data_IF_135589990188
#
_entry.id   IF_135589990188
#
_cell.length_a   1.000
_cell.length_b   1.000
_cell.length_c   1.000
_cell.angle_alpha   90.00
_cell.angle_beta   90.00
_cell.angle_gamma   90.00
#
_symmetry.space_group_name_H-M   'P 1'
#
loop_
_entity.id
_entity.type
_entity.pdbx_description
1 polymer ?
#
# COMPACT_ATOMS: atom_id res chain seq x y z
N UNK A 1 37.26 33.01 65.10
CA UNK A 1 37.64 32.57 64.10
C UNK A 1 36.20 31.90 63.67
N UNK A 2 35.46 32.23 62.38
CA UNK A 2 34.13 31.40 62.04
C UNK A 2 33.90 30.81 60.71
N UNK A 3 34.08 29.74 61.18
CA UNK A 3 33.87 28.68 59.83
C UNK A 3 32.40 28.41 59.14
N UNK A 4 31.83 29.31 58.37
CA UNK A 4 30.48 28.79 57.49
C UNK A 4 30.91 27.69 56.46
N UNK A 5 30.19 26.53 57.05
CA UNK A 5 30.82 25.08 55.73
C UNK A 5 28.99 25.74 54.92
N UNK A 6 29.41 26.04 53.69
CA UNK A 6 28.90 26.04 52.48
C UNK A 6 28.00 24.47 52.00
N UNK A 7 27.27 24.41 52.37
CA UNK A 7 26.35 23.39 51.47
C UNK A 7 26.12 23.38 50.03
N UNK A 8 26.37 22.51 49.57
CA UNK A 8 26.28 22.21 48.20
C UNK A 8 25.12 21.75 47.75
N UNK A 9 24.17 22.56 47.49
CA UNK A 9 22.86 22.26 46.70
C UNK A 9 23.07 21.25 45.07
N UNK A 10 22.73 19.79 45.63
CA UNK A 10 22.52 19.49 44.27
C UNK A 10 21.88 19.95 43.43
N UNK A 11 22.07 19.80 42.11
CA UNK A 11 21.31 20.52 41.11
C UNK A 11 19.87 19.42 40.74
N UNK A 12 18.79 20.25 41.30
CA UNK A 12 17.10 19.84 40.96
C UNK A 12 17.59 18.37 39.75
N UNK A 13 16.92 17.58 39.44
CA UNK A 13 16.58 16.11 38.12
C UNK A 13 15.57 17.12 37.73
N UNK A 14 15.94 16.97 36.28
CA UNK A 14 15.04 17.77 35.29
C UNK A 14 13.60 16.80 35.13
N UNK A 15 12.59 17.88 35.34
CA UNK A 15 11.43 17.45 35.42
C UNK A 15 10.43 16.34 34.59
N UNK A 16 10.06 15.46 35.15
CA UNK A 16 9.86 14.07 34.32
C UNK A 16 8.50 14.46 32.90
N UNK A 17 8.42 15.92 32.89
CA UNK A 17 7.74 16.50 31.67
C UNK A 17 8.85 16.54 30.31
N UNK A 18 10.25 16.05 30.87
CA UNK A 18 11.46 16.13 29.74
C UNK A 18 10.94 14.47 29.61
N UNK A 19 10.70 13.84 29.27
CA UNK A 19 11.38 12.45 30.06
C UNK A 19 10.79 11.21 28.95
N UNK A 20 9.46 12.41 28.19
CA UNK A 20 8.18 11.49 27.25
C UNK A 20 7.59 12.03 26.79
N UNK A 21 8.34 12.96 25.54
CA UNK A 21 7.95 12.97 24.13
C UNK A 21 8.57 11.91 23.32
N UNK A 22 7.87 10.57 23.69
CA UNK A 22 7.85 9.53 22.64
C UNK A 22 7.96 9.82 21.08
N UNK A 23 8.63 9.69 20.51
CA UNK A 23 8.62 10.54 19.03
C UNK A 23 7.04 9.59 18.48
N UNK A 24 6.11 10.08 18.67
CA UNK A 24 5.52 9.29 17.93
C UNK A 24 5.24 9.14 16.23
N UNK A 25 5.68 7.60 16.32
CA UNK A 25 6.01 7.06 14.87
C UNK A 25 4.65 7.12 13.77
N UNK A 26 5.12 7.04 12.59
CA UNK A 26 3.97 6.76 11.38
C UNK A 26 4.20 6.04 10.51
N UNK A 27 5.50 5.15 10.99
CA UNK A 27 5.66 3.48 10.08
C UNK A 27 4.36 2.39 10.47
N UNK A 28 3.80 2.84 11.67
CA UNK A 28 2.54 1.47 11.99
C UNK A 28 1.38 1.76 10.26
N UNK A 29 1.38 3.25 10.37
CA UNK A 29 0.49 3.30 9.35
C UNK A 29 1.12 3.35 7.67
N UNK A 30 2.00 3.24 7.72
CA UNK A 30 2.72 3.04 6.03
C UNK A 30 2.89 1.18 6.27
N UNK A 31 3.11 0.43 7.10
CA UNK A 31 3.08 -0.67 6.97
C UNK A 31 1.95 -1.54 6.96
N UNK A 32 0.72 -0.85 7.82
CA UNK A 32 -0.71 -1.04 7.53
C UNK A 32 -1.64 -0.40 6.00
N UNK A 33 -0.83 0.26 5.69
CA UNK A 33 -1.47 1.30 4.75
C UNK A 33 -1.15 0.09 3.21
N UNK A 34 0.20 0.06 3.17
CA UNK A 34 0.62 -0.69 1.79
C UNK A 34 -0.20 -1.69 1.37
N UNK A 35 0.04 -3.21 2.10
CA UNK A 35 -1.16 -4.31 2.01
C UNK A 35 -2.43 -3.16 1.46
N UNK A 36 -3.03 -2.75 1.93
CA UNK A 36 -4.65 -2.06 1.63
C UNK A 36 -4.55 -1.76 0.39
N UNK A 37 -3.25 -1.12 0.04
CA UNK A 37 -2.98 -0.08 -1.32
C UNK A 37 -2.86 -1.45 -2.72
N UNK A 38 -2.45 -2.45 -1.98
CA UNK A 38 -1.97 -3.41 -3.04
C UNK A 38 -3.46 -4.44 -3.25
N UNK A 39 -4.15 -4.62 -2.45
CA UNK A 39 -5.26 -5.07 -2.60
C UNK A 39 -6.70 -4.19 -3.30
N UNK A 40 -6.56 -3.26 -2.96
CA UNK A 40 -7.73 -2.34 -3.58
C UNK A 40 -7.33 -1.73 -4.92
N UNK A 41 -5.50 -1.98 -5.50
CA UNK A 41 -5.08 -1.57 -6.55
C UNK A 41 -5.87 -3.13 -7.09
N UNK A 42 -5.84 -4.43 -6.79
CA UNK A 42 -6.38 -5.12 -7.19
C UNK A 42 -7.52 -5.83 -7.75
N UNK A 43 -8.03 -5.30 -6.60
CA UNK A 43 -9.55 -5.08 -6.89
C UNK A 43 -10.05 -4.51 -7.42
N UNK A 44 -9.40 -2.94 -7.94
CA UNK A 44 -9.55 -2.16 -9.40
C UNK A 44 -9.53 -2.99 -10.44
N UNK A 45 -8.36 -3.40 -10.98
CA UNK A 45 -8.00 -3.80 -11.48
C UNK A 45 -8.86 -5.33 -12.06
N UNK A 46 -9.39 -6.70 -11.12
CA UNK A 46 -10.24 -7.65 -11.10
C UNK A 46 -11.50 -7.07 -11.60
N UNK A 47 -11.93 -6.00 -10.99
CA UNK A 47 -13.42 -5.83 -10.53
C UNK A 47 -13.74 -4.95 -12.01
N UNK A 48 -12.88 -3.61 -12.66
CA UNK A 48 -13.28 -2.77 -13.76
C UNK A 48 -12.54 -3.73 -14.69
N UNK A 49 -11.49 -3.96 -14.54
CA UNK A 49 -10.58 -4.67 -16.11
C UNK A 49 -11.40 -5.67 -16.53
N UNK A 50 -10.86 -6.83 -15.33
CA UNK A 50 -11.43 -8.12 -15.72
C UNK A 50 -13.38 -8.31 -15.62
N UNK A 51 -13.71 -8.01 -15.10
CA UNK A 51 -15.26 -8.13 -15.00
C UNK A 51 -16.25 -7.38 -15.69
N UNK A 52 -15.94 -6.15 -15.40
CA UNK A 52 -17.09 -5.09 -15.88
C UNK A 52 -16.73 -4.23 -17.47
N UNK A 53 -15.22 -3.94 -17.63
CA UNK A 53 -15.42 -4.40 -18.53
C UNK A 53 -14.34 -4.62 -19.68
N UNK A 54 -14.32 -5.78 -19.19
CA UNK A 54 -13.42 -7.45 -19.90
C UNK A 54 -12.53 -7.34 -20.54
N UNK A 55 -11.79 -5.98 -20.78
CA UNK A 55 -10.26 -5.79 -21.66
C UNK A 55 -9.40 -7.04 -21.07
N UNK A 56 -9.31 -7.77 -20.37
CA UNK A 56 -8.72 -8.90 -19.96
C UNK A 56 -8.92 -10.14 -18.82
N UNK A 57 -8.99 -10.95 -18.71
CA UNK A 57 -8.46 -11.94 -17.82
C UNK A 57 -7.54 -13.02 -17.19
N UNK A 58 -6.98 -12.89 -16.15
CA UNK A 58 -5.71 -13.49 -15.63
C UNK A 58 -4.53 -14.32 -16.63
N UNK A 59 -5.54 -15.51 -17.99
CA UNK A 59 -5.19 -15.90 -18.78
C UNK A 59 -5.27 -15.79 -20.41
N UNK A 60 -5.76 -14.42 -20.13
CA UNK A 60 -6.56 -14.83 -21.40
C UNK A 60 -5.90 -14.39 -22.76
N UNK A 61 -4.27 -14.48 -22.30
CA UNK A 61 -3.26 -14.56 -23.77
C UNK A 61 -3.67 -15.95 -24.05
N UNK A 62 -3.35 -16.73 -22.85
CA UNK A 62 -2.89 -18.22 -23.10
C UNK A 62 -3.79 -19.55 -23.33
N UNK A 63 -5.23 -18.38 -22.42
CA UNK A 63 -6.47 -19.19 -23.13
C UNK A 63 -7.47 -18.13 -23.11
N UNK A 64 -7.59 -17.81 -24.38
CA UNK A 64 -8.58 -16.78 -24.74
C UNK A 64 -9.66 -17.02 -24.43
N UNK A 65 -10.74 -15.77 -24.04
CA UNK A 65 -12.15 -16.37 -22.73
C UNK A 65 -12.90 -16.60 -24.42
N UNK A 66 -13.01 -17.13 -25.74
CA UNK A 66 -13.52 -17.68 -26.75
C UNK A 66 -14.47 -18.25 -26.59
N UNK A 67 -14.47 -19.68 -25.68
CA UNK A 67 -15.28 -20.66 -25.95
C UNK A 67 -15.63 -20.63 -24.14
N UNK A 68 -16.85 -21.61 -23.83
CA UNK A 68 -17.23 -21.32 -22.52
C UNK A 68 -16.43 -21.93 -21.53
N UNK A 69 -15.06 -23.16 -21.85
CA UNK A 69 -14.67 -23.58 -20.99
C UNK A 69 -13.31 -22.25 -21.05
N UNK A 70 -12.65 -22.01 -21.97
CA UNK A 70 -11.93 -20.85 -21.25
C UNK A 70 -12.52 -19.60 -20.35
N UNK A 71 -13.35 -19.58 -20.80
CA UNK A 71 -14.31 -18.31 -19.91
C UNK A 71 -14.05 -19.14 -18.45
N UNK A 72 -14.71 -20.38 -18.21
CA UNK A 72 -14.94 -21.48 -16.62
C UNK A 72 -13.06 -20.87 -16.40
N UNK A 73 -12.78 -21.44 -17.39
CA UNK A 73 -10.93 -21.40 -16.41
C UNK A 73 -10.05 -20.03 -16.38
N UNK A 74 -10.82 -18.79 -17.01
CA UNK A 74 -10.26 -17.68 -16.39
C UNK A 74 -11.12 -17.17 -15.03
N UNK A 75 -12.53 -17.08 -14.92
CA UNK A 75 -13.19 -17.00 -14.16
C UNK A 75 -12.30 -17.48 -12.78
N UNK A 76 -11.77 -18.55 -12.73
CA UNK A 76 -11.38 -19.23 -11.75
C UNK A 76 -10.25 -18.20 -11.38
N UNK A 77 -9.55 -18.13 -12.19
CA UNK A 77 -8.09 -17.62 -12.19
C UNK A 77 -8.58 -16.27 -11.78
N UNK A 78 -9.24 -15.40 -11.86
CA UNK A 78 -9.73 -14.45 -11.83
C UNK A 78 -9.97 -14.29 -10.32
N UNK A 79 -10.87 -15.21 -9.97
CA UNK A 79 -11.33 -15.61 -8.54
C UNK A 79 -10.21 -16.17 -7.47
N UNK A 80 -9.30 -16.40 -8.11
CA UNK A 80 -8.42 -16.69 -7.18
C UNK A 80 -7.84 -15.61 -6.94
N UNK A 81 -7.18 -14.70 -7.92
CA UNK A 81 -6.63 -13.32 -7.81
C UNK A 81 -7.50 -12.49 -6.76
N UNK A 82 -8.63 -12.44 -6.74
CA UNK A 82 -9.39 -11.67 -5.98
C UNK A 82 -9.54 -12.29 -4.43
N UNK A 83 -9.23 -13.35 -4.24
CA UNK A 83 -8.50 -13.83 -2.91
C UNK A 83 -7.76 -13.48 -2.47
N UNK A 84 -6.49 -13.38 -3.14
CA UNK A 84 -5.40 -12.78 -3.01
C UNK A 84 -5.48 -11.28 -2.35
N UNK A 85 -6.40 -10.85 -3.36
CA UNK A 85 -6.43 -8.99 -3.11
C UNK A 85 -7.26 -8.87 -2.10
N UNK A 86 -7.93 -9.90 -1.86
CA UNK A 86 -9.17 -9.61 -0.36
C UNK A 86 -7.82 -9.98 0.89
N UNK A 87 -7.23 -11.27 1.04
CA UNK A 87 -6.33 -11.05 1.95
C UNK A 87 -5.30 -9.67 2.49
N UNK A 88 -4.71 -9.34 1.01
CA UNK A 88 -3.93 -8.12 1.41
C UNK A 88 -4.57 -7.08 1.93
N UNK A 89 -6.00 -7.11 1.49
CA UNK A 89 -6.59 -5.91 2.37
C UNK A 89 -6.98 -6.21 3.49
N UNK A 90 -7.66 -7.48 3.82
CA UNK A 90 -7.98 -7.94 5.41
C UNK A 90 -6.29 -8.10 6.22
N UNK A 91 -5.27 -8.52 5.85
CA UNK A 91 -4.17 -8.09 6.60
C UNK A 91 -3.72 -6.67 6.63
N UNK A 92 -3.79 -5.78 5.98
CA UNK A 92 -3.42 -4.24 5.86
C UNK A 92 -4.72 -3.83 6.89
N UNK A 93 -5.99 -4.22 6.93
CA UNK A 93 -6.91 -3.89 7.90
C UNK A 93 -6.51 -4.17 9.36
N UNK A 94 -6.25 -5.29 9.44
CA UNK A 94 -5.70 -5.88 10.59
C UNK A 94 -4.68 -5.43 11.56
N UNK A 95 -3.02 -4.98 10.58
CA UNK A 95 -2.21 -4.07 10.59
C UNK A 95 -2.59 -2.54 11.07
N UNK A 96 -3.90 -2.24 10.10
CA UNK A 96 -3.80 -0.83 10.62
C UNK A 96 -5.07 -0.88 11.85
N UNK A 97 -5.69 -2.40 13.03
CA UNK A 97 -6.59 -2.05 13.73
C UNK A 97 -5.16 -2.11 14.94
N UNK A 98 -4.40 -3.09 14.65
CA UNK A 98 -2.89 -3.45 15.48
C UNK A 98 -2.18 -1.46 15.75
N UNK A 99 -1.98 -1.09 14.61
CA UNK A 99 -1.52 0.49 14.49
C UNK A 99 -2.36 1.31 15.65
N UNK A 100 -3.69 1.18 15.64
CA UNK A 100 -4.62 1.70 16.27
C UNK A 100 -4.62 1.79 18.19
N UNK A 101 -3.77 0.52 18.70
CA UNK A 101 -3.91 0.22 19.39
C UNK A 101 -2.22 -0.10 19.80
N UNK A 102 -1.43 0.87 19.26
CA UNK A 102 -0.19 1.36 20.18
C UNK A 102 -0.25 2.63 20.19
N UNK A 103 0.60 3.04 21.55
CA UNK A 103 0.39 3.53 22.01
C UNK A 103 1.57 5.33 21.81
N UNK A 104 2.81 5.01 20.81
CA UNK A 104 2.91 5.61 19.97
C UNK A 104 2.95 5.68 18.85
N UNK A 105 1.58 5.53 18.24
CA UNK A 105 1.42 5.74 16.65
C UNK A 105 0.88 7.28 16.47
N UNK A 106 1.59 7.48 15.98
CA UNK A 106 1.07 9.03 15.12
C UNK A 106 0.06 8.88 13.93
N UNK A 107 -1.31 9.23 14.50
CA UNK A 107 -2.14 8.75 13.60
C UNK A 107 -2.37 10.16 12.52
N UNK A 108 -2.49 9.63 11.10
CA UNK A 108 -2.71 10.99 10.25
C UNK A 108 -2.99 10.04 8.68
N UNK A 109 -4.39 10.57 8.56
CA UNK A 109 -4.97 10.51 6.85
C UNK A 109 -4.01 10.57 5.83
N UNK A 110 -3.40 11.64 5.84
CA UNK A 110 -2.61 11.60 5.03
C UNK A 110 -1.27 10.62 4.29
N UNK A 111 -0.70 10.53 5.63
CA UNK A 111 0.16 9.02 5.73
C UNK A 111 -0.57 8.01 5.05
N UNK A 112 -1.62 7.75 6.27
CA UNK A 112 -2.67 6.40 5.84
C UNK A 112 -2.83 6.09 4.16
N UNK A 113 -3.30 7.39 3.69
CA UNK A 113 -3.88 7.21 2.13
C UNK A 113 -2.50 7.65 1.35
N UNK A 114 -1.12 8.25 1.35
CA UNK A 114 -0.03 8.42 0.79
C UNK A 114 0.38 6.47 0.92
N UNK A 115 0.00 5.57 2.45
CA UNK A 115 0.86 4.84 2.13
C UNK A 115 -0.10 3.83 0.95
N UNK A 116 -1.67 3.89 1.27
CA UNK A 116 -2.72 2.87 0.61
C UNK A 116 -1.96 3.14 -1.05
N UNK A 117 -1.91 5.22 -1.50
CA UNK A 117 -1.58 5.08 -3.14
C UNK A 117 -0.33 4.46 -3.10
N UNK A 118 0.64 4.42 -2.61
CA UNK A 118 2.12 3.69 -2.94
C UNK A 118 2.01 2.21 -2.52
N UNK A 119 0.87 1.77 -2.26
CA UNK A 119 0.69 -0.20 -2.32
C UNK A 119 -0.52 -0.25 -3.80
N UNK A 120 -1.19 0.69 -4.24
CA UNK A 120 -1.46 0.64 -5.36
C UNK A 120 -0.61 0.86 -6.71
N UNK A 121 -0.03 1.40 -6.37
CA UNK A 121 1.44 1.65 -7.16
C UNK A 121 2.11 0.84 -7.28
N UNK A 122 2.39 0.07 -6.42
CA UNK A 122 3.69 -1.05 -6.26
C UNK A 122 2.84 -2.31 -6.92
N UNK A 123 1.01 -2.66 -6.73
CA UNK A 123 0.54 -3.81 -7.19
C UNK A 123 0.83 -3.24 -8.85
N UNK A 124 0.34 -2.47 -9.34
CA UNK A 124 0.21 -2.10 -10.71
C UNK A 124 1.94 -2.38 -11.58
N UNK A 125 2.80 -1.77 -10.84
CA UNK A 125 4.17 -2.69 -11.28
C UNK A 125 4.40 -4.10 -11.07
N UNK A 126 4.23 -4.43 -9.63
CA UNK A 126 4.49 -6.25 -9.80
C UNK A 126 3.58 -6.82 -10.86
N UNK A 127 2.25 -6.54 -10.10
CA UNK A 127 1.67 -7.20 -11.56
C UNK A 127 1.80 -6.86 -13.03
N UNK A 128 1.76 -5.39 -13.56
CA UNK A 128 2.21 -5.18 -15.13
C UNK A 128 3.69 -6.08 -15.42
N UNK A 129 4.27 -6.00 -14.64
CA UNK A 129 6.03 -6.50 -15.13
C UNK A 129 6.00 -7.50 -15.10
N UNK A 130 5.01 -8.59 -13.96
CA UNK A 130 5.71 -10.38 -13.88
C UNK A 130 4.27 -10.46 -14.95
N UNK A 131 3.21 -10.05 -15.27
CA UNK A 131 2.28 -10.74 -16.01
C UNK A 131 1.79 -10.35 -17.54
N UNK A 132 2.02 -8.92 -17.93
CA UNK A 132 2.61 -8.63 -18.94
C UNK A 132 3.50 -8.44 -19.81
N UNK A 133 4.72 -8.49 -18.90
CA UNK A 133 5.66 -8.41 -19.72
C UNK A 133 6.65 -9.94 -19.61
N UNK A 134 6.95 -10.05 -18.30
CA UNK A 134 7.45 -11.13 -18.15
C UNK A 134 6.66 -12.54 -18.65
N UNK A 135 5.36 -13.19 -18.41
CA UNK A 135 5.20 -13.95 -18.15
C UNK A 135 4.38 -13.65 -19.80
N UNK A 136 3.73 -12.80 -19.83
CA UNK A 136 2.57 -12.96 -21.15
C UNK A 136 1.71 -13.48 -20.79
N UNK A 137 1.06 -13.49 -19.27
CA UNK A 137 -0.10 -14.13 -19.83
C UNK A 137 -1.29 -13.49 -19.93
N UNK A 138 -1.34 -12.25 -20.10
CA UNK A 138 -2.35 -11.20 -20.49
C UNK A 138 -2.03 -9.57 -21.04
N UNK A 139 -2.47 -9.29 -21.64
CA UNK A 139 -2.15 -7.55 -21.35
C UNK A 139 -3.39 -6.69 -21.58
N UNK A 140 -3.41 -5.44 -20.96
CA UNK A 140 -4.41 -5.02 -20.53
C UNK A 140 -5.31 -4.46 -21.47
N UNK A 141 -5.39 -4.57 -22.59
CA UNK A 141 -6.55 -4.57 -23.57
C UNK A 141 -5.92 -5.55 -24.52
N UNK A 142 -6.18 -6.96 -24.13
CA UNK A 142 -5.97 -8.08 -24.81
C UNK A 142 -6.14 -8.61 -26.27
N UNK A 143 -6.87 -7.76 -26.77
CA UNK A 143 -7.32 -7.35 -28.25
C UNK A 143 -6.48 -7.39 -29.24
N UNK A 144 -5.16 -6.31 -28.37
CA UNK A 144 -4.51 -5.58 -29.50
C UNK A 144 -3.27 -6.28 -29.62
N UNK A 145 -2.98 -7.32 -27.92
CA UNK A 145 -2.15 -7.69 -27.77
C UNK A 145 -1.27 -7.17 -26.86
N UNK A 146 -0.03 -6.90 -27.31
CA UNK A 146 1.55 -6.52 -26.31
C UNK A 146 1.14 -5.00 -26.58
N UNK A 147 0.91 -3.59 -26.38
CA UNK A 147 0.61 -2.27 -26.67
C UNK A 147 0.72 -1.52 -25.69
N UNK A 148 0.65 -0.57 -26.15
CA UNK A 148 0.86 1.18 -25.24
C UNK A 148 -0.10 1.31 -23.87
N UNK A 149 -0.91 0.11 -23.84
CA UNK A 149 -2.06 0.19 -22.48
C UNK A 149 -0.96 -0.79 -21.45
N UNK A 150 -0.02 -1.73 -21.63
CA UNK A 150 0.73 -2.07 -20.55
C UNK A 150 1.75 -0.69 -19.93
N UNK A 151 2.14 -0.64 -20.98
CA UNK A 151 3.26 1.12 -20.40
C UNK A 151 2.69 1.74 -19.83
N UNK A 152 1.30 2.07 -20.25
CA UNK A 152 0.47 3.16 -19.33
C UNK A 152 0.15 2.45 -17.95
N UNK A 153 0.52 1.22 -18.27
CA UNK A 153 -0.48 0.77 -16.55
C UNK A 153 0.68 1.01 -15.78
N UNK A 154 1.91 0.41 -16.39
CA UNK A 154 3.38 0.56 -15.55
C UNK A 154 3.37 1.66 -15.16
N UNK A 155 3.27 2.71 -16.53
CA UNK A 155 3.54 4.16 -16.27
C UNK A 155 2.43 4.84 -14.68
N UNK A 156 1.11 4.15 -15.27
CA UNK A 156 0.34 4.49 -13.72
C UNK A 156 1.03 3.82 -12.60
N UNK A 157 1.16 3.06 -12.07
CA UNK A 157 1.98 2.15 -10.94
C UNK A 157 3.35 3.38 -10.54
N UNK A 158 3.91 3.35 -11.43
CA UNK A 158 4.75 4.47 -11.06
C UNK A 158 4.66 5.80 -10.33
N UNK A 159 3.65 6.39 -11.32
CA UNK A 159 3.17 7.64 -10.82
C UNK A 159 2.32 7.51 -9.22
N UNK A 160 1.60 6.33 -8.97
CA UNK A 160 0.91 6.46 -7.80
C UNK A 160 1.68 6.02 -6.82
N UNK A 161 2.92 5.31 -6.90
CA UNK A 161 3.74 4.59 -5.95
C UNK A 161 4.38 6.51 -5.34
N UNK A 162 5.35 7.04 -7.03
CA UNK A 162 6.14 8.42 -6.40
C UNK A 162 5.14 9.71 -5.82
N UNK A 163 3.78 9.28 -6.28
CA UNK A 163 2.83 10.29 -5.31
C UNK A 163 2.53 9.97 -4.07
N UNK A 164 2.29 8.54 -3.69
CA UNK A 164 1.97 8.09 -2.44
C UNK A 164 3.34 8.32 -1.30
N UNK A 165 4.01 8.20 -1.95
CA UNK A 165 5.44 8.15 -1.44
C UNK A 165 5.77 9.85 -1.03
N UNK A 166 5.67 10.99 -2.05
CA UNK A 166 5.68 12.32 -1.68
C UNK A 166 4.63 12.39 -0.54
N UNK A 167 3.45 11.78 -0.53
CA UNK A 167 2.38 12.21 0.47
C UNK A 167 2.78 12.20 1.93
N UNK A 168 3.71 10.55 1.91
CA UNK A 168 4.13 9.89 2.99
C UNK A 168 5.03 10.66 3.96
N UNK A 169 5.93 11.50 2.79
CA UNK A 169 7.19 12.42 3.19
C UNK A 169 7.22 13.53 3.72
N UNK A 170 6.31 14.66 3.08
CA UNK A 170 5.69 15.59 3.40
C UNK A 170 4.62 15.90 4.05
N UNK A 171 3.94 14.67 4.82
CA UNK A 171 3.03 15.07 6.08
C UNK A 171 3.76 15.83 7.06
N UNK A 172 3.84 16.65 7.65
CA UNK A 172 4.39 17.44 9.04
C UNK A 172 3.40 17.08 9.94
N UNK A 173 4.22 17.16 10.94
CA UNK A 173 3.36 16.67 12.88
C UNK A 173 2.30 17.96 12.78
N UNK A 174 1.21 17.28 13.05
CA UNK A 174 0.75 18.24 13.25
C UNK A 174 1.04 19.10 14.53
N UNK A 175 0.47 20.94 14.20
CA UNK A 175 0.96 21.69 15.61
C UNK A 175 0.57 21.22 16.74
N UNK A 176 0.94 20.53 17.89
CA UNK A 176 0.54 20.80 19.40
C UNK A 176 -0.46 21.85 19.90
#
# INVERSE_FOLDING_TARGET
MSETGRRSAGSPAPPASARASARRSRRPLVIAGLPIGIGMGGFVDGILFHQILQLHNMLSAIRPPDTLVNVEINMVWDGLFHAGTWAFTAAGIFLLFRAGKAPDAAWSGRTLGGAVLAGFGLFNLIEGVIDHHLLGVHHVVERLGPSVYDWLFLASGVLLLAVGVWLVKTDRPAAA
#
